data_IF_406872502378
#
_entry.id   IF_406872502378
#
_cell.length_a   1.000
_cell.length_b   1.000
_cell.length_c   1.000
_cell.angle_alpha   90.00
_cell.angle_beta   90.00
_cell.angle_gamma   90.00
#
_symmetry.space_group_name_H-M   'P 1'
#
loop_
_entity.id
_entity.type
_entity.pdbx_description
1 polymer ?
#
# COMPACT_ATOMS: atom_id res chain seq x y z
N UNK A 1 -0.02 17.16 -82.46
CA UNK A 1 1.15 17.07 -81.75
C UNK A 1 1.02 18.10 -80.86
N UNK A 2 1.23 18.13 -79.42
CA UNK A 2 1.78 19.41 -78.27
C UNK A 2 1.38 20.71 -78.34
N UNK A 3 1.16 21.43 -77.24
CA UNK A 3 1.41 21.45 -76.03
C UNK A 3 0.27 22.60 -75.34
N UNK A 4 -0.37 21.68 -74.90
CA UNK A 4 -0.50 21.86 -72.81
C UNK A 4 0.11 23.73 -72.82
N UNK A 5 -0.85 24.34 -71.91
CA UNK A 5 -0.61 25.31 -71.01
C UNK A 5 -1.28 25.35 -69.77
N UNK A 6 -0.04 25.36 -68.82
CA UNK A 6 -1.17 25.06 -67.49
C UNK A 6 -0.80 26.52 -66.47
N UNK A 7 -1.66 26.87 -65.51
CA UNK A 7 -1.70 28.21 -64.61
C UNK A 7 -0.81 27.89 -63.11
N UNK A 8 0.27 28.01 -62.58
CA UNK A 8 0.66 28.57 -61.29
C UNK A 8 0.12 27.54 -60.30
N UNK A 9 0.98 27.07 -59.75
CA UNK A 9 1.48 26.67 -58.37
C UNK A 9 1.31 27.85 -57.26
N UNK A 10 0.50 27.94 -56.25
CA UNK A 10 0.38 29.19 -55.27
C UNK A 10 0.70 27.94 -53.54
N UNK A 11 2.34 27.86 -53.13
CA UNK A 11 2.60 27.17 -52.58
C UNK A 11 2.51 28.14 -51.39
N UNK A 12 1.72 27.58 -49.81
CA UNK A 12 1.15 28.20 -48.74
C UNK A 12 1.94 28.09 -48.11
N UNK A 13 2.98 28.12 -47.11
CA UNK A 13 3.95 27.80 -46.12
C UNK A 13 3.39 28.43 -44.89
N UNK A 14 2.60 27.30 -44.17
CA UNK A 14 1.93 27.91 -43.10
C UNK A 14 3.72 27.49 -41.66
N UNK A 15 4.04 28.42 -41.52
CA UNK A 15 5.03 28.64 -40.23
C UNK A 15 4.68 28.18 -38.71
N UNK A 16 5.39 26.92 -38.37
CA UNK A 16 5.74 27.40 -37.05
C UNK A 16 5.65 28.56 -36.17
N UNK A 17 4.81 28.77 -35.29
CA UNK A 17 4.84 30.02 -34.49
C UNK A 17 4.88 29.23 -32.79
N UNK A 18 6.58 29.39 -33.12
CA UNK A 18 7.35 29.33 -31.95
C UNK A 18 6.85 30.42 -30.75
N UNK A 19 6.68 29.86 -29.47
CA UNK A 19 6.56 30.97 -28.45
C UNK A 19 7.45 31.53 -27.92
N UNK A 20 7.97 32.69 -27.75
CA UNK A 20 9.27 33.23 -27.08
C UNK A 20 9.09 33.13 -25.46
N UNK A 21 10.71 32.74 -24.97
CA UNK A 21 11.10 33.39 -24.00
C UNK A 21 11.12 34.23 -23.53
N UNK A 22 10.40 34.48 -21.77
CA UNK A 22 10.48 35.94 -21.45
C UNK A 22 11.69 35.39 -19.67
N UNK A 23 12.56 36.26 -20.09
CA UNK A 23 13.83 36.77 -19.26
C UNK A 23 12.99 37.84 -18.16
N UNK A 24 13.08 37.12 -17.07
CA UNK A 24 12.67 38.21 -15.93
C UNK A 24 13.58 39.37 -15.92
N UNK A 25 12.69 41.04 -15.84
CA UNK A 25 13.09 42.03 -15.07
C UNK A 25 13.40 42.21 -13.58
N UNK A 26 14.31 42.98 -12.99
CA UNK A 26 14.89 42.85 -11.62
C UNK A 26 13.85 43.84 -10.60
N UNK A 27 13.96 43.37 -9.45
CA UNK A 27 12.68 43.72 -8.66
C UNK A 27 13.02 45.53 -7.88
N UNK A 28 11.99 46.31 -8.69
CA UNK A 28 11.63 47.64 -8.07
C UNK A 28 11.51 47.07 -5.94
N UNK A 29 11.81 47.41 -5.02
CA UNK A 29 10.90 48.05 -4.01
C UNK A 29 10.63 48.95 -3.97
N UNK A 30 9.10 48.97 -3.49
CA UNK A 30 8.33 50.47 -2.96
C UNK A 30 7.35 49.52 -1.85
N UNK A 31 7.97 50.25 -0.84
CA UNK A 31 7.00 50.10 0.49
C UNK A 31 5.20 50.49 -0.15
N UNK A 32 4.33 49.98 0.55
CA UNK A 32 2.99 50.48 1.08
C UNK A 32 2.80 49.94 2.25
N UNK A 33 2.01 50.70 3.07
CA UNK A 33 1.71 50.43 4.85
C UNK A 33 0.10 50.08 4.27
N UNK A 34 -0.50 49.06 4.83
CA UNK A 34 -1.53 49.29 5.70
C UNK A 34 -2.96 49.88 5.29
N UNK A 35 -3.79 49.47 4.67
CA UNK A 35 -5.11 48.92 5.43
C UNK A 35 -6.43 47.75 5.47
N UNK A 36 -6.23 46.71 6.53
CA UNK A 36 -6.71 45.65 6.51
C UNK A 36 -7.56 45.84 7.65
N UNK A 37 -9.16 46.00 6.98
CA UNK A 37 -10.00 45.79 8.28
C UNK A 37 -11.50 45.17 7.20
N UNK A 38 -11.81 43.95 8.29
CA UNK A 38 -13.14 43.00 8.59
C UNK A 38 -12.88 42.20 7.01
N UNK A 39 -13.19 40.79 7.47
CA UNK A 39 -13.48 39.90 8.54
C UNK A 39 -13.21 38.77 8.55
N UNK A 40 -12.55 38.82 9.52
CA UNK A 40 -12.03 37.14 10.13
C UNK A 40 -12.69 36.82 11.05
N UNK A 41 -13.47 35.78 11.04
CA UNK A 41 -13.78 34.96 12.22
C UNK A 41 -12.98 34.29 13.12
N UNK A 42 -12.73 34.39 14.02
CA UNK A 42 -12.21 34.07 15.61
C UNK A 42 -11.70 32.53 15.75
N UNK A 43 -11.16 31.95 15.83
CA UNK A 43 -10.50 30.57 16.11
C UNK A 43 -9.88 30.56 17.47
N UNK A 44 -10.28 30.21 18.47
CA UNK A 44 -9.91 30.46 20.00
C UNK A 44 -9.23 29.26 20.38
N UNK A 45 -8.05 28.81 20.88
CA UNK A 45 -7.59 27.78 21.08
C UNK A 45 -8.10 27.46 22.59
N UNK A 46 -8.49 26.92 22.98
CA UNK A 46 -9.16 26.25 24.54
C UNK A 46 -8.16 25.26 24.95
N UNK A 47 -7.03 25.89 25.74
CA UNK A 47 -6.52 25.02 26.41
C UNK A 47 -7.35 23.42 27.41
N UNK A 48 -6.91 22.52 27.35
CA UNK A 48 -6.42 21.72 28.50
C UNK A 48 -5.74 20.74 29.57
N UNK A 49 -6.55 21.05 30.56
CA UNK A 49 -5.05 21.07 31.48
C UNK A 49 -4.27 19.62 31.56
N UNK A 50 -3.27 19.78 32.20
CA UNK A 50 -2.56 18.04 32.63
C UNK A 50 -3.23 17.48 33.53
N UNK A 51 -3.98 16.03 33.55
CA UNK A 51 -3.82 15.17 34.41
C UNK A 51 -4.01 13.69 33.45
N UNK A 52 -2.48 13.44 34.29
CA UNK A 52 -1.89 12.04 33.38
C UNK A 52 -2.12 10.95 34.94
N UNK A 53 -2.84 9.98 34.04
CA UNK A 53 -2.30 8.77 35.50
C UNK A 53 -0.82 8.24 34.63
N UNK A 54 -0.14 8.06 35.81
CA UNK A 54 1.22 6.84 35.51
C UNK A 54 1.39 5.62 34.52
N UNK A 55 2.01 6.25 33.93
CA UNK A 55 3.29 5.56 33.20
C UNK A 55 4.14 4.97 33.65
N UNK A 56 3.75 3.66 34.62
CA UNK A 56 5.08 2.99 35.26
C UNK A 56 5.21 1.91 34.82
N UNK A 57 4.81 0.86 34.41
CA UNK A 57 4.30 -0.79 33.81
C UNK A 57 4.90 -1.02 32.56
N UNK A 58 4.84 -0.28 31.11
CA UNK A 58 5.13 -0.69 30.33
C UNK A 58 6.93 -0.85 29.60
N UNK A 59 7.56 0.07 30.40
CA UNK A 59 8.92 -0.15 29.98
C UNK A 59 9.55 -0.84 30.03
N UNK A 60 9.52 -1.96 30.88
CA UNK A 60 10.06 -3.27 31.26
C UNK A 60 10.29 -4.06 30.63
N UNK A 61 9.16 -4.47 29.69
CA UNK A 61 8.77 -5.77 29.35
C UNK A 61 9.20 -5.35 27.65
N UNK A 62 9.72 -3.91 27.17
CA UNK A 62 9.99 -3.81 25.57
C UNK A 62 11.12 -3.91 25.38
N UNK A 63 12.35 -4.06 26.24
CA UNK A 63 13.48 -4.32 26.43
C UNK A 63 14.29 -5.83 25.67
N UNK A 64 13.24 -6.51 25.80
CA UNK A 64 13.91 -7.96 25.72
C UNK A 64 13.78 -8.69 24.30
N UNK A 65 12.44 -7.86 23.70
CA UNK A 65 12.61 -8.36 22.73
C UNK A 65 13.09 -7.90 21.19
N UNK A 66 14.20 -7.31 21.52
CA UNK A 66 14.72 -6.43 20.13
C UNK A 66 15.26 -7.77 18.93
N UNK A 67 15.16 -7.57 18.05
CA UNK A 67 15.10 -9.01 16.73
C UNK A 67 16.89 -8.72 16.70
N UNK A 68 17.51 -7.77 17.34
CA UNK A 68 19.22 -7.87 16.61
C UNK A 68 20.05 -8.75 18.25
N UNK A 69 19.10 -8.41 19.32
CA UNK A 69 20.11 -8.55 20.54
C UNK A 69 20.33 -9.68 20.62
N UNK A 70 19.75 -11.17 20.06
CA UNK A 70 19.89 -12.38 20.08
C UNK A 70 21.17 -13.13 19.74
N UNK A 71 21.90 -12.84 18.88
CA UNK A 71 22.69 -13.32 18.12
C UNK A 71 24.37 -13.26 19.14
N UNK A 72 24.49 -12.39 19.46
CA UNK A 72 25.61 -12.05 20.75
C UNK A 72 25.09 -12.40 22.43
N UNK A 73 23.89 -12.69 22.33
CA UNK A 73 23.30 -13.62 23.20
C UNK A 73 23.83 -14.79 23.52
N UNK A 74 23.42 -15.38 22.22
CA UNK A 74 23.85 -16.94 21.83
C UNK A 74 25.17 -17.86 21.68
N UNK A 75 25.93 -16.32 21.22
CA UNK A 75 27.10 -16.88 21.17
C UNK A 75 27.85 -17.05 22.36
N UNK A 76 27.52 -15.85 23.17
CA UNK A 76 28.39 -15.68 25.03
C UNK A 76 27.49 -17.06 25.84
N UNK A 77 26.09 -17.86 25.12
CA UNK A 77 25.72 -18.86 26.00
C UNK A 77 26.84 -20.14 25.55
N UNK A 78 27.28 -20.08 24.14
CA UNK A 78 28.04 -21.40 23.45
C UNK A 78 28.95 -21.41 24.06
N UNK A 79 29.55 -19.36 24.48
CA UNK A 79 31.35 -19.74 25.18
C UNK A 79 30.82 -20.20 26.78
N UNK A 80 29.77 -19.95 27.31
CA UNK A 80 29.77 -20.47 28.43
C UNK A 80 29.37 -21.96 28.41
N UNK A 81 29.11 -22.86 27.95
CA UNK A 81 29.04 -24.11 27.79
C UNK A 81 30.41 -24.61 27.33
N UNK A 82 31.09 -24.18 26.73
CA UNK A 82 32.48 -24.78 26.54
C UNK A 82 33.09 -24.76 27.40
N UNK A 83 33.18 -23.57 28.27
CA UNK A 83 34.00 -23.26 28.99
C UNK A 83 33.53 -24.73 30.39
N UNK A 84 31.96 -24.85 30.57
CA UNK A 84 31.47 -25.41 31.73
C UNK A 84 31.79 -27.26 31.34
N UNK A 85 32.33 -27.39 29.94
CA UNK A 85 32.65 -28.44 29.51
C UNK A 85 34.35 -28.76 29.76
N UNK A 86 34.69 -27.44 29.95
CA UNK A 86 36.71 -27.71 29.80
C UNK A 86 36.53 -28.03 31.26
N UNK A 87 35.97 -27.16 31.63
CA UNK A 87 35.97 -27.54 33.57
C UNK A 87 35.73 -29.09 34.08
N UNK A 88 34.37 -29.72 33.44
CA UNK A 88 33.92 -30.97 33.92
C UNK A 88 35.29 -31.57 33.63
N UNK A 89 35.94 -31.76 32.49
CA UNK A 89 37.33 -32.52 32.16
C UNK A 89 38.15 -32.62 32.52
N UNK A 90 38.95 -31.31 33.50
CA UNK A 90 39.67 -30.90 34.05
C UNK A 90 39.24 -31.49 35.40
N UNK A 91 38.11 -31.40 36.04
CA UNK A 91 37.75 -32.33 37.49
C UNK A 91 37.51 -33.69 37.29
N UNK A 92 37.16 -34.15 36.46
CA UNK A 92 37.30 -35.90 36.07
C UNK A 92 39.06 -36.21 35.89
N UNK A 93 40.29 -35.57 35.05
CA UNK A 93 40.94 -35.85 35.56
C UNK A 93 42.04 -35.77 36.82
N UNK A 94 41.83 -35.01 37.60
CA UNK A 94 41.74 -34.64 38.65
C UNK A 94 41.21 -35.75 39.79
N UNK A 95 40.24 -36.29 39.39
CA UNK A 95 39.71 -37.61 40.02
C UNK A 95 40.66 -39.00 39.93
N UNK A 96 40.70 -38.55 38.49
CA UNK A 96 41.65 -40.23 37.78
C UNK A 96 43.00 -40.22 38.44
N UNK A 97 43.82 -39.08 38.83
CA UNK A 97 45.16 -38.87 39.15
C UNK A 97 44.70 -39.32 40.97
N UNK A 98 43.98 -38.51 41.65
CA UNK A 98 44.20 -39.20 43.30
C UNK A 98 43.66 -40.56 43.68
N UNK A 99 42.37 -41.01 42.00
CA UNK A 99 42.39 -42.59 42.57
C UNK A 99 44.02 -43.22 42.24
N UNK A 100 44.43 -42.83 41.28
CA UNK A 100 46.09 -43.38 40.84
C UNK A 100 47.04 -43.60 42.16
N UNK A 101 46.89 -42.81 42.64
CA UNK A 101 47.84 -42.22 43.24
C UNK A 101 47.20 -43.08 45.12
N UNK A 102 46.05 -43.26 45.20
CA UNK A 102 45.39 -44.09 46.64
C UNK A 102 45.93 -45.73 46.40
N UNK A 103 45.76 -46.10 44.81
CA UNK A 103 46.21 -47.45 44.84
C UNK A 103 47.24 -47.82 44.86
N UNK A 104 48.40 -47.14 44.42
CA UNK A 104 49.69 -46.62 44.64
C UNK A 104 49.98 -47.36 46.31
N UNK A 105 49.64 -46.86 47.18
CA UNK A 105 49.73 -46.66 48.06
C UNK A 105 49.39 -47.77 49.34
N UNK A 106 48.27 -48.52 49.00
CA UNK A 106 47.37 -49.05 49.96
C UNK A 106 47.74 -50.68 50.16
N UNK A 107 47.55 -51.31 50.83
CA UNK A 107 47.47 -52.60 51.36
C UNK A 107 46.56 -53.56 51.06
N UNK A 108 46.82 -54.79 50.85
CA UNK A 108 45.63 -55.67 50.41
C UNK A 108 44.19 -55.14 50.57
N UNK A 109 44.18 -55.69 51.93
CA UNK A 109 42.75 -55.28 52.70
C UNK A 109 42.55 -53.45 52.53
N UNK A 110 42.85 -53.07 52.22
CA UNK A 110 42.63 -51.44 52.32
C UNK A 110 42.16 -51.59 50.55
N UNK A 111 42.79 -52.36 49.57
CA UNK A 111 42.50 -51.90 47.98
C UNK A 111 41.00 -52.34 47.98
N UNK A 112 40.47 -53.46 48.96
CA UNK A 112 39.22 -53.81 48.47
C UNK A 112 37.86 -52.56 49.26
N UNK A 113 38.08 -52.07 50.07
CA UNK A 113 37.47 -51.12 50.52
C UNK A 113 37.67 -49.70 49.66
N UNK A 114 39.13 -49.78 49.29
CA UNK A 114 39.48 -48.50 48.33
C UNK A 114 38.61 -48.86 46.97
N UNK A 115 38.71 -49.57 46.47
CA UNK A 115 37.85 -49.90 44.86
C UNK A 115 36.44 -49.70 45.26
N UNK A 116 35.85 -50.13 46.46
CA UNK A 116 33.81 -49.88 46.74
C UNK A 116 33.69 -48.60 46.74
N UNK A 117 35.06 -47.83 47.35
CA UNK A 117 34.87 -46.09 47.34
C UNK A 117 34.83 -45.79 45.78
N UNK A 118 35.96 -46.06 45.28
CA UNK A 118 36.36 -45.76 43.72
C UNK A 118 35.08 -45.98 43.15
N UNK A 119 34.34 -47.56 43.08
CA UNK A 119 33.51 -47.49 42.20
C UNK A 119 32.03 -46.80 42.72
N UNK A 120 31.90 -46.24 43.88
CA UNK A 120 30.63 -45.52 43.84
C UNK A 120 30.78 -43.88 43.63
N UNK A 121 32.10 -43.17 43.92
CA UNK A 121 32.46 -42.05 43.53
C UNK A 121 32.53 -41.84 41.79
N UNK A 122 33.03 -43.19 41.39
CA UNK A 122 32.94 -43.04 39.61
C UNK A 122 31.20 -43.17 39.28
N UNK A 123 30.48 -44.27 39.85
CA UNK A 123 29.24 -43.87 39.50
C UNK A 123 28.06 -43.11 39.83
N UNK A 124 28.44 -42.41 41.21
CA UNK A 124 28.50 -41.40 41.49
C UNK A 124 28.73 -39.44 40.29
N UNK A 125 29.84 -39.40 39.82
CA UNK A 125 30.28 -38.91 39.01
C UNK A 125 29.84 -39.23 37.76
N UNK A 126 29.63 -40.20 37.09
CA UNK A 126 29.27 -40.52 35.95
C UNK A 126 27.44 -40.43 35.99
N UNK A 127 26.78 -40.56 37.03
CA UNK A 127 25.28 -40.28 36.78
C UNK A 127 24.91 -38.56 36.91
N UNK A 128 26.32 -37.53 37.47
CA UNK A 128 26.18 -36.43 37.59
C UNK A 128 26.50 -36.32 36.29
N UNK A 129 27.28 -36.54 35.20
CA UNK A 129 27.77 -36.07 34.27
C UNK A 129 26.63 -36.79 33.06
N UNK A 130 26.19 -37.66 33.32
CA UNK A 130 24.79 -38.04 32.42
C UNK A 130 23.69 -37.01 32.71
N UNK A 131 23.23 -36.68 33.90
CA UNK A 131 22.10 -35.06 34.49
C UNK A 131 22.21 -34.12 33.62
N UNK A 132 23.43 -33.80 33.46
CA UNK A 132 24.06 -32.49 32.97
C UNK A 132 24.24 -32.62 31.36
N UNK A 133 24.86 -33.43 30.77
CA UNK A 133 24.26 -33.85 29.33
C UNK A 133 23.10 -33.65 28.84
N UNK A 134 21.54 -34.80 29.54
CA UNK A 134 20.56 -34.42 29.29
C UNK A 134 20.06 -33.33 29.39
N UNK A 135 20.18 -32.14 30.43
CA UNK A 135 20.29 -30.90 30.26
C UNK A 135 20.37 -29.99 29.43
N UNK A 136 21.81 -30.24 28.24
CA UNK A 136 22.32 -29.55 27.71
C UNK A 136 21.74 -30.07 26.35
N UNK A 137 21.26 -31.24 26.37
CA UNK A 137 20.64 -31.52 24.85
C UNK A 137 19.33 -31.22 25.06
N UNK A 138 18.59 -31.34 25.77
CA UNK A 138 17.25 -30.40 26.01
C UNK A 138 17.41 -28.89 25.81
N UNK A 139 18.17 -28.11 26.25
CA UNK A 139 18.27 -27.21 25.92
C UNK A 139 18.49 -26.80 24.48
N UNK A 140 19.51 -27.95 24.10
CA UNK A 140 19.37 -27.93 22.55
C UNK A 140 18.54 -28.02 21.55
N UNK A 141 17.67 -28.94 21.80
CA UNK A 141 16.24 -29.16 21.24
C UNK A 141 14.93 -28.11 21.38
N UNK A 142 15.15 -27.08 22.40
CA UNK A 142 14.62 -26.23 23.09
C UNK A 142 14.99 -25.13 22.17
N UNK A 143 16.12 -24.71 22.06
CA UNK A 143 17.06 -23.66 21.10
C UNK A 143 16.92 -23.76 19.92
N UNK A 144 16.65 -25.08 19.25
CA UNK A 144 16.07 -25.78 17.87
C UNK A 144 14.88 -25.19 17.01
N UNK A 145 14.32 -25.24 18.16
CA UNK A 145 12.41 -25.29 17.88
C UNK A 145 12.31 -23.77 18.07
N UNK A 146 12.92 -23.10 18.92
CA UNK A 146 12.65 -21.79 18.77
C UNK A 146 13.35 -20.82 17.73
N UNK A 147 14.52 -21.08 17.07
CA UNK A 147 15.31 -21.18 15.98
C UNK A 147 14.03 -21.36 14.61
N UNK A 148 13.61 -22.51 14.11
CA UNK A 148 12.98 -22.72 13.60
C UNK A 148 11.55 -22.20 13.37
N UNK A 149 10.83 -22.01 14.83
CA UNK A 149 9.78 -20.84 14.66
C UNK A 149 9.97 -19.44 14.19
N UNK A 150 11.21 -18.79 14.77
CA UNK A 150 11.50 -17.35 14.52
C UNK A 150 11.67 -17.38 12.65
N UNK A 151 12.41 -18.35 12.08
CA UNK A 151 12.49 -18.32 10.92
C UNK A 151 11.16 -18.60 9.98
N UNK A 152 10.64 -19.33 10.83
CA UNK A 152 9.13 -19.42 10.00
C UNK A 152 8.27 -18.05 10.10
N UNK A 153 8.31 -17.28 11.20
CA UNK A 153 7.97 -15.63 11.27
C UNK A 153 8.60 -14.97 9.95
N UNK A 154 9.50 -15.12 10.14
CA UNK A 154 10.55 -13.71 9.41
C UNK A 154 10.14 -14.26 7.77
N UNK A 155 10.11 -16.02 7.45
CA UNK A 155 9.68 -16.28 6.28
C UNK A 155 8.19 -15.55 5.89
N UNK A 156 7.02 -15.19 6.52
CA UNK A 156 5.90 -14.97 6.47
C UNK A 156 5.78 -13.12 6.47
N UNK A 157 7.08 -13.02 7.28
CA UNK A 157 7.05 -11.38 6.89
C UNK A 157 7.70 -10.95 5.21
N UNK A 158 8.63 -11.73 5.45
CA UNK A 158 9.48 -11.44 4.06
C UNK A 158 8.65 -11.69 2.70
N UNK A 159 7.29 -12.75 2.62
CA UNK A 159 6.15 -12.93 2.09
C UNK A 159 5.28 -11.54 1.68
N UNK A 160 5.22 -11.20 3.39
CA UNK A 160 4.02 -10.05 3.00
C UNK A 160 5.14 -8.69 2.84
N UNK A 161 6.26 -8.83 3.16
CA UNK A 161 7.22 -7.36 2.31
C UNK A 161 7.07 -7.36 0.64
N UNK A 162 7.27 -8.51 0.18
CA UNK A 162 7.43 -8.56 -1.20
C UNK A 162 5.62 -8.45 -1.95
N UNK A 163 6.19 -7.08 -2.27
CA UNK A 163 4.96 -6.31 -3.12
C UNK A 163 4.90 -7.32 -4.47
N UNK A 164 3.86 -8.12 -4.54
CA UNK A 164 3.51 -9.29 -5.42
C UNK A 164 2.93 -8.11 -6.68
N UNK A 165 3.89 -7.70 -7.63
CA UNK A 165 3.59 -6.48 -8.73
C UNK A 165 2.96 -7.22 -9.44
N UNK A 166 2.52 -8.34 -9.84
CA UNK A 166 1.62 -8.90 -10.41
C UNK A 166 0.20 -9.27 -9.65
N UNK A 167 -0.01 -9.17 -9.09
CA UNK A 167 -1.28 -9.26 -8.13
C UNK A 167 -1.82 -7.67 -8.37
N UNK A 168 -0.45 -6.85 -7.73
CA UNK A 168 -0.98 -5.04 -8.05
C UNK A 168 -1.37 -4.80 -9.01
N UNK A 169 -0.62 -5.40 -10.29
CA UNK A 169 -1.07 -4.99 -11.96
C UNK A 169 -2.40 -5.41 -12.50
N UNK A 170 -2.80 -6.66 -11.64
CA UNK A 170 -4.42 -7.02 -11.82
C UNK A 170 -5.39 -6.58 -11.19
N UNK A 171 -5.15 -6.50 -10.18
CA UNK A 171 -6.24 -6.25 -9.35
C UNK A 171 -6.23 -4.46 -9.18
N UNK A 172 -5.44 -3.62 -8.91
CA UNK A 172 -5.35 -1.87 -9.31
C UNK A 172 -5.19 -1.38 -10.40
N UNK A 173 -4.37 -1.76 -11.32
CA UNK A 173 -3.66 -1.40 -12.30
C UNK A 173 -4.91 -1.17 -13.75
N UNK A 174 -5.18 -2.46 -14.05
CA UNK A 174 -5.82 -3.26 -15.42
C UNK A 174 -7.17 -2.89 -15.36
N UNK A 175 -7.51 -2.98 -13.87
CA UNK A 175 -9.44 -2.26 -14.06
C UNK A 175 -9.50 -1.06 -14.44
N UNK A 176 -8.42 -0.02 -14.23
CA UNK A 176 -8.13 1.28 -14.55
C UNK A 176 -8.53 1.40 -16.18
N UNK A 177 -9.50 2.41 -16.60
CA UNK A 177 -9.48 2.75 -17.69
C UNK A 177 -9.17 4.27 -17.89
N UNK A 178 -8.48 4.81 -18.38
CA UNK A 178 -8.62 6.25 -19.35
C UNK A 178 -9.75 6.90 -20.37
N UNK A 179 -10.46 7.64 -19.63
CA UNK A 179 -11.35 8.69 -20.48
C UNK A 179 -10.58 9.66 -20.95
N UNK A 180 -10.81 9.93 -22.57
CA UNK A 180 -10.27 10.95 -23.44
C UNK A 180 -11.21 11.39 -24.24
N UNK A 181 -11.58 12.71 -24.01
CA UNK A 181 -12.22 13.91 -24.98
C UNK A 181 -11.38 15.16 -25.31
N UNK A 182 -11.95 16.19 -26.02
CA UNK A 182 -10.96 16.74 -27.23
C UNK A 182 -10.02 17.48 -26.35
N UNK A 183 -10.52 18.23 -24.89
CA UNK A 183 -9.80 19.01 -23.74
C UNK A 183 -9.79 18.31 -22.46
N UNK A 184 -10.33 17.28 -22.39
CA UNK A 184 -10.38 16.83 -21.14
C UNK A 184 -9.98 15.12 -20.78
N UNK A 185 -9.64 15.16 -19.76
CA UNK A 185 -8.80 13.70 -19.75
C UNK A 185 -9.06 13.24 -18.03
N UNK A 186 -9.36 12.14 -17.87
CA UNK A 186 -9.80 11.53 -16.72
C UNK A 186 -9.79 10.41 -16.37
N UNK A 187 -9.82 9.43 -15.44
CA UNK A 187 -9.92 8.02 -15.14
C UNK A 187 -11.23 7.55 -14.96
N UNK A 188 -11.29 5.93 -15.13
CA UNK A 188 -12.68 5.26 -14.97
C UNK A 188 -11.90 3.70 -14.42
N UNK A 189 -12.83 2.92 -13.40
CA UNK A 189 -12.26 1.72 -12.89
C UNK A 189 -13.43 0.95 -13.68
N UNK A 190 -13.49 -0.43 -14.25
CA UNK A 190 -14.27 -1.28 -14.73
C UNK A 190 -14.21 -1.99 -13.17
N UNK A 191 -15.78 -2.38 -13.02
CA UNK A 191 -16.18 -2.77 -11.24
C UNK A 191 -16.95 -4.02 -12.04
N UNK A 192 -17.63 -4.32 -13.40
CA UNK A 192 -18.40 -5.57 -13.21
C UNK A 192 -18.55 -5.71 -14.81
N UNK A 193 -18.51 -7.36 -15.50
CA UNK A 193 -18.54 -7.49 -16.90
C UNK A 193 -19.65 -8.27 -16.48
N UNK A 194 -20.62 -8.69 -17.72
CA UNK A 194 -21.68 -9.19 -17.92
C UNK A 194 -22.01 -9.29 -19.16
N UNK A 195 -22.65 -10.82 -19.82
CA UNK A 195 -22.80 -10.95 -21.41
C UNK A 195 -23.88 -9.72 -21.34
N UNK A 196 -23.78 -9.44 -22.71
CA UNK A 196 -24.61 -8.71 -23.30
C UNK A 196 -25.99 -9.45 -23.78
N UNK A 197 -27.49 -8.72 -23.34
CA UNK A 197 -28.76 -9.48 -24.54
C UNK A 197 -28.35 -9.77 -26.01
N UNK A 198 -27.27 -8.48 -26.45
CA UNK A 198 -26.85 -8.98 -27.88
C UNK A 198 -26.01 -10.00 -27.72
N UNK A 199 -26.13 -10.70 -29.27
CA UNK A 199 -26.02 -11.74 -29.14
C UNK A 199 -23.88 -11.68 -29.59
N UNK A 200 -23.25 -12.28 -28.67
CA UNK A 200 -21.89 -12.23 -28.70
C UNK A 200 -20.92 -11.25 -28.60
N UNK A 201 -21.72 -10.43 -27.50
CA UNK A 201 -21.02 -8.76 -26.60
C UNK A 201 -21.11 -9.02 -25.02
N UNK A 202 -20.08 -8.50 -24.75
CA UNK A 202 -19.52 -8.30 -23.44
C UNK A 202 -20.34 -6.65 -22.82
N UNK A 203 -20.82 -6.44 -22.07
CA UNK A 203 -21.28 -5.24 -21.16
C UNK A 203 -19.90 -4.99 -20.14
N UNK A 204 -19.01 -3.90 -20.08
CA UNK A 204 -18.17 -3.70 -19.57
C UNK A 204 -18.50 -2.58 -18.48
N UNK A 205 -19.15 -2.01 -17.22
CA UNK A 205 -19.30 -1.24 -16.79
C UNK A 205 -18.44 -0.65 -15.71
N UNK A 206 -18.25 0.87 -15.96
CA UNK A 206 -17.03 1.37 -15.63
C UNK A 206 -17.70 2.71 -15.30
N UNK A 207 -17.50 2.74 -13.58
CA UNK A 207 -17.08 4.24 -12.55
C UNK A 207 -16.07 4.86 -13.10
N UNK A 208 -16.68 6.08 -12.99
CA UNK A 208 -15.79 7.29 -13.36
C UNK A 208 -16.07 8.64 -12.29
N UNK A 209 -15.81 9.72 -12.41
CA UNK A 209 -16.32 10.85 -12.02
C UNK A 209 -17.75 11.71 -13.06
N UNK A 210 -18.26 12.41 -12.53
CA UNK A 210 -19.68 12.56 -13.41
C UNK A 210 -19.09 14.40 -13.94
N UNK A 211 -17.75 14.75 -13.86
CA UNK A 211 -17.30 15.91 -14.01
C UNK A 211 -16.75 15.60 -15.23
N UNK A 212 -16.10 14.85 -15.14
CA UNK A 212 -15.26 14.02 -16.50
C UNK A 212 -15.49 13.65 -17.61
N UNK A 213 -17.14 13.38 -17.53
CA UNK A 213 -17.93 12.70 -17.98
C UNK A 213 -18.36 13.82 -18.61
N UNK A 214 -19.02 14.73 -18.13
CA UNK A 214 -19.68 16.16 -18.52
C UNK A 214 -19.07 17.07 -19.22
N UNK A 215 -17.64 17.25 -18.96
CA UNK A 215 -16.65 17.90 -19.64
C UNK A 215 -16.48 17.35 -20.95
N UNK A 216 -15.98 15.97 -21.31
CA UNK A 216 -15.79 15.69 -22.42
C UNK A 216 -17.22 15.88 -23.40
N UNK A 217 -18.52 15.36 -23.27
CA UNK A 217 -19.79 15.74 -23.24
C UNK A 217 -19.65 17.26 -24.02
N UNK A 218 -19.16 18.17 -22.97
CA UNK A 218 -19.14 19.48 -23.42
C UNK A 218 -18.31 20.12 -24.62
N UNK A 219 -17.10 19.65 -24.12
CA UNK A 219 -15.86 19.48 -25.44
C UNK A 219 -16.28 19.21 -26.53
N UNK A 220 -17.27 18.46 -27.14
CA UNK A 220 -17.94 18.28 -28.12
C UNK A 220 -19.31 19.42 -28.66
N UNK A 221 -18.71 20.32 -28.32
CA UNK A 221 -19.68 21.88 -28.88
C UNK A 221 -21.21 20.94 -29.07
N UNK A 222 -22.06 20.27 -28.56
CA UNK A 222 -23.48 20.46 -28.85
C UNK A 222 -23.41 19.14 -30.00
N UNK A 223 -22.46 18.08 -30.75
CA UNK A 223 -22.92 16.83 -30.83
C UNK A 223 -23.39 15.69 -30.20
N UNK A 224 -25.00 15.57 -30.06
CA UNK A 224 -25.67 14.59 -29.78
C UNK A 224 -25.25 13.51 -29.58
N UNK A 225 -24.26 12.94 -30.42
CA UNK A 225 -23.27 11.57 -30.70
C UNK A 225 -22.22 11.27 -30.28
N UNK A 226 -21.94 12.62 -29.20
CA UNK A 226 -20.51 12.26 -28.23
C UNK A 226 -20.05 11.00 -28.20
N UNK A 227 -19.14 10.72 -28.54
CA UNK A 227 -18.73 9.35 -28.35
C UNK A 227 -17.62 9.66 -27.15
N UNK A 228 -17.63 8.71 -25.59
CA UNK A 228 -17.02 9.26 -24.54
C UNK A 228 -16.28 7.96 -24.82
N UNK A 229 -14.79 8.00 -25.28
CA UNK A 229 -13.53 7.13 -25.84
C UNK A 229 -13.14 6.93 -24.20
N UNK A 230 -13.18 5.61 -23.89
CA UNK A 230 -12.00 4.80 -23.29
C UNK A 230 -11.01 4.11 -23.19
N UNK A 231 -9.77 4.33 -22.77
CA UNK A 231 -8.44 3.47 -23.21
C UNK A 231 -8.40 1.88 -22.28
N UNK A 232 -8.50 0.97 -22.96
CA UNK A 232 -8.30 -0.35 -21.69
C UNK A 232 -7.14 -1.22 -22.04
N UNK A 233 -6.23 -1.25 -20.43
CA UNK A 233 -4.62 -1.12 -20.80
C UNK A 233 -4.79 -2.67 -20.74
N UNK A 234 -4.37 -3.22 -21.61
CA UNK A 234 -3.92 -4.82 -21.99
C UNK A 234 -2.67 -5.38 -21.58
N UNK A 235 -1.93 -6.06 -22.30
CA UNK A 235 -0.35 -6.70 -22.14
C UNK A 235 0.19 -5.80 -23.38
N UNK A 236 -0.54 -5.83 -24.44
CA UNK A 236 -0.31 -5.37 -25.80
C UNK A 236 -0.40 -3.93 -26.08
N UNK A 237 -0.96 -3.23 -24.99
CA UNK A 237 -1.04 -1.82 -24.87
C UNK A 237 -2.62 -1.14 -24.66
N UNK A 238 -2.80 0.05 -24.83
CA UNK A 238 -4.06 -0.04 -25.04
C UNK A 238 -4.99 0.14 -25.89
N UNK A 239 -6.28 -0.54 -25.42
CA UNK A 239 -7.35 -0.54 -26.31
C UNK A 239 -8.85 -0.18 -26.32
N UNK A 240 -8.57 0.99 -26.99
CA UNK A 240 -9.52 2.30 -27.17
C UNK A 240 -11.13 1.63 -27.79
N UNK A 241 -11.96 2.26 -26.59
CA UNK A 241 -13.69 1.53 -26.90
C UNK A 241 -14.64 2.52 -26.64
N UNK A 242 -15.77 2.94 -26.96
CA UNK A 242 -16.65 3.95 -26.65
C UNK A 242 -17.91 3.39 -25.71
N UNK A 243 -17.86 4.16 -24.78
CA UNK A 243 -19.04 4.18 -23.75
C UNK A 243 -20.29 4.78 -23.67
N UNK A 244 -21.32 4.49 -23.45
CA UNK A 244 -22.19 5.05 -23.00
C UNK A 244 -22.83 5.41 -21.50
N UNK A 245 -23.01 6.68 -21.34
CA UNK A 245 -23.21 6.87 -20.45
C UNK A 245 -24.57 6.30 -19.52
N UNK A 246 -24.49 5.60 -18.57
CA UNK A 246 -26.03 4.83 -18.52
C UNK A 246 -26.83 5.24 -16.84
N UNK A 247 -25.86 5.74 -16.30
CA UNK A 247 -26.56 6.72 -14.99
C UNK A 247 -25.54 7.83 -14.63
N UNK A 248 -25.83 7.92 -13.78
CA UNK A 248 -25.03 9.59 -13.06
C UNK A 248 -25.57 10.33 -11.85
N UNK A 249 -24.45 10.74 -10.55
CA UNK A 249 -24.97 11.50 -9.95
C UNK A 249 -24.62 12.59 -9.70
N UNK A 250 -24.79 13.88 -9.63
CA UNK A 250 -24.05 15.48 -10.13
C UNK A 250 -23.51 15.38 -8.90
N UNK A 251 -23.77 15.53 -7.10
CA UNK A 251 -23.63 15.90 -6.13
C UNK A 251 -23.03 14.85 -5.20
N UNK A 252 -22.84 13.52 -5.89
CA UNK A 252 -21.65 12.68 -5.41
C UNK A 252 -20.56 12.75 -6.41
N UNK A 253 -20.62 13.57 -7.67
CA UNK A 253 -19.68 13.53 -8.78
C UNK A 253 -19.21 11.97 -9.28
N UNK A 254 -20.74 11.28 -9.55
CA UNK A 254 -20.07 9.93 -9.50
C UNK A 254 -20.71 9.35 -11.54
N UNK A 255 -20.48 8.92 -12.49
CA UNK A 255 -21.06 8.45 -13.17
C UNK A 255 -20.76 6.88 -13.19
N UNK A 256 -21.90 5.96 -14.41
CA UNK A 256 -21.67 5.02 -14.82
C UNK A 256 -21.67 4.51 -16.06
N UNK A 257 -20.98 4.24 -17.06
CA UNK A 257 -20.70 4.07 -18.09
C UNK A 257 -20.46 2.64 -18.43
N UNK A 258 -21.41 2.14 -19.57
CA UNK A 258 -21.02 0.78 -19.87
C UNK A 258 -20.61 0.49 -21.74
N UNK A 259 -19.43 -0.24 -21.56
CA UNK A 259 -18.86 -0.37 -22.42
C UNK A 259 -19.04 -1.55 -23.18
N UNK A 260 -19.75 -1.44 -24.48
CA UNK A 260 -20.01 -3.16 -25.51
C UNK A 260 -18.62 -3.42 -26.24
N UNK A 261 -18.25 -4.93 -25.82
CA UNK A 261 -17.19 -5.56 -26.21
C UNK A 261 -16.97 -6.73 -27.01
N UNK A 262 -16.56 -7.22 -27.86
CA UNK A 262 -16.74 -8.51 -28.38
C UNK A 262 -16.04 -10.00 -27.24
N UNK A 263 -15.08 -9.45 -26.65
CA UNK A 263 -14.72 -10.19 -25.51
C UNK A 263 -14.75 -9.30 -24.46
N UNK A 264 -14.57 -10.00 -23.04
CA UNK A 264 -14.82 -9.86 -21.94
C UNK A 264 -13.75 -9.48 -21.10
N UNK A 265 -13.75 -7.59 -20.82
CA UNK A 265 -12.29 -7.64 -20.24
C UNK A 265 -12.36 -8.51 -18.72
N UNK A 266 -11.07 -8.91 -18.34
CA UNK A 266 -10.66 -10.11 -17.85
C UNK A 266 -10.06 -9.27 -16.29
N UNK A 267 -10.10 -8.10 -16.24
CA UNK A 267 -9.85 -7.35 -15.04
C UNK A 267 -10.89 -6.39 -14.21
N UNK A 268 -11.43 -6.61 -13.11
CA UNK A 268 -12.59 -6.14 -12.73
C UNK A 268 -11.58 -5.62 -11.28
N UNK A 269 -12.45 -4.71 -10.68
CA UNK A 269 -11.89 -4.23 -9.45
C UNK A 269 -12.90 -4.61 -8.50
N UNK A 270 -12.11 -5.12 -7.40
CA UNK A 270 -13.01 -5.59 -6.40
C UNK A 270 -13.16 -4.63 -4.93
N UNK A 271 -14.40 -4.75 -4.58
CA UNK A 271 -14.89 -3.18 -3.44
C UNK A 271 -14.76 -4.00 -2.49
N UNK A 272 -13.69 -2.90 -1.34
CA UNK A 272 -13.79 -3.43 -0.26
C UNK A 272 -14.80 -3.62 0.91
N UNK A 273 -14.76 -4.63 1.64
CA UNK A 273 -16.19 -5.03 2.20
C UNK A 273 -16.51 -3.89 3.16
N UNK A 274 -17.47 -4.37 3.84
CA UNK A 274 -18.31 -2.78 4.55
C UNK A 274 -17.27 -3.13 6.39
N UNK A 275 -17.04 -4.29 6.48
CA UNK A 275 -15.92 -4.13 7.61
C UNK A 275 -14.53 -3.62 7.54
N UNK A 276 -14.14 -4.09 5.99
CA UNK A 276 -12.97 -3.40 5.55
C UNK A 276 -12.80 -2.12 5.99
N UNK A 277 -13.90 -1.29 5.36
CA UNK A 277 -13.43 -0.19 5.26
C UNK A 277 -14.21 0.29 6.61
N UNK A 278 -15.10 -0.28 7.42
CA UNK A 278 -15.09 0.15 8.79
C UNK A 278 -13.75 0.05 9.97
N UNK A 279 -12.66 -0.39 9.06
CA UNK A 279 -11.58 -0.49 9.92
C UNK A 279 -10.13 0.20 9.50
N UNK A 280 -10.58 0.73 8.30
CA UNK A 280 -10.12 1.83 7.28
C UNK A 280 -9.87 3.00 8.23
N UNK A 281 -8.58 3.70 8.65
CA UNK A 281 -8.41 4.82 9.28
C UNK A 281 -7.42 5.53 8.77
N UNK A 282 -7.22 6.78 9.14
CA UNK A 282 -6.18 7.35 9.15
C UNK A 282 -5.09 6.76 9.33
N UNK A 283 -3.35 7.34 8.44
CA UNK A 283 -2.78 5.99 8.46
C UNK A 283 -2.69 4.85 7.79
N UNK A 284 -4.18 4.41 7.38
CA UNK A 284 -3.95 3.35 6.48
C UNK A 284 -3.29 3.57 5.29
N UNK A 285 -2.57 3.04 4.51
CA UNK A 285 -1.86 2.75 3.03
C UNK A 285 -2.94 1.95 1.98
N UNK A 286 -2.46 3.23 1.12
CA UNK A 286 -3.68 3.42 0.22
C UNK A 286 -2.36 3.41 -1.43
N UNK A 287 -3.04 3.06 -2.06
CA UNK A 287 -3.17 3.20 -3.81
C UNK A 287 -4.10 4.37 -4.89
N UNK A 288 -3.79 5.39 -4.65
CA UNK A 288 -4.54 5.91 -6.12
C UNK A 288 -4.02 5.69 -7.20
N UNK A 289 -5.27 5.09 -7.69
CA UNK A 289 -4.88 4.73 -9.59
C UNK A 289 -5.40 5.29 -10.40
N UNK A 290 -4.88 5.68 -11.26
CA UNK A 290 -5.65 6.91 -12.13
C UNK A 290 -5.05 7.20 -13.19
N UNK A 291 -5.18 7.97 -14.56
CA UNK A 291 -4.73 8.41 -15.61
C UNK A 291 -4.10 9.97 -15.75
N UNK A 292 -3.11 10.19 -15.08
CA UNK A 292 -3.14 11.42 -14.65
C UNK A 292 -2.55 12.46 -16.25
N UNK A 293 -2.88 13.32 -16.79
CA UNK A 293 -2.78 13.81 -18.19
C UNK A 293 -2.77 13.08 -19.36
N UNK A 294 -3.91 12.12 -19.59
CA UNK A 294 -4.21 11.19 -20.13
C UNK A 294 -2.78 10.42 -20.05
N UNK A 295 -2.03 10.06 -19.32
CA UNK A 295 -1.04 8.59 -19.57
C UNK A 295 -1.65 7.77 -18.90
N UNK A 296 -0.98 6.61 -19.44
CA UNK A 296 -1.24 5.32 -18.75
C UNK A 296 -1.71 5.03 -17.27
N UNK A 297 -2.13 4.08 -16.77
CA UNK A 297 -2.40 3.97 -15.13
C UNK A 297 -1.46 4.12 -14.52
N UNK A 298 -1.19 4.85 -13.42
CA UNK A 298 -0.09 5.37 -12.60
C UNK A 298 -0.45 5.19 -11.46
N UNK A 299 0.24 4.15 -10.78
CA UNK A 299 0.13 3.97 -8.85
C UNK A 299 0.78 4.99 -7.99
N UNK A 300 0.10 5.65 -7.64
CA UNK A 300 0.60 6.17 -6.25
C UNK A 300 0.18 5.96 -5.21
N UNK A 301 1.30 6.17 -3.96
CA UNK A 301 1.32 5.39 -2.82
C UNK A 301 1.25 6.35 -1.63
N UNK A 302 0.16 6.17 -1.12
CA UNK A 302 -0.22 7.35 0.14
C UNK A 302 -0.93 6.67 1.36
N UNK A 303 -1.40 7.42 2.34
CA UNK A 303 -2.45 7.14 3.68
C UNK A 303 -3.40 7.50 3.58
N UNK A 304 -4.09 7.47 4.21
CA UNK A 304 -5.82 7.99 4.33
C UNK A 304 -5.58 9.19 5.54
N UNK A 305 -5.93 10.35 5.21
CA UNK A 305 -5.25 11.47 6.60
C UNK A 305 -6.70 11.84 6.77
N UNK A 306 -7.96 11.71 6.05
CA UNK A 306 -8.99 12.21 6.77
C UNK A 306 -10.08 11.46 6.58
N UNK A 307 -11.22 11.06 7.68
CA UNK A 307 -12.75 10.35 6.69
C UNK A 307 -13.97 11.74 6.78
N UNK A 308 -13.62 12.55 7.17
CA UNK A 308 -14.56 14.03 7.60
C UNK A 308 -14.09 15.15 6.75
N UNK A 309 -13.88 14.80 5.90
CA UNK A 309 -13.42 16.29 5.31
C UNK A 309 -15.02 17.04 4.09
N UNK A 310 -15.41 17.40 4.76
CA UNK A 310 -16.95 18.11 4.47
C UNK A 310 -16.32 19.24 3.08
N UNK A 311 -16.96 19.10 2.19
CA UNK A 311 -17.04 20.04 1.21
C UNK A 311 -18.74 19.82 0.33
N UNK A 312 -18.70 21.23 0.64
CA UNK A 312 -20.61 21.57 0.12
C UNK A 312 -21.65 20.63 0.69
N UNK A 313 -21.36 20.09 1.72
CA UNK A 313 -22.13 19.12 2.56
C UNK A 313 -21.94 17.63 2.43
N UNK A 314 -21.21 17.28 1.53
CA UNK A 314 -20.42 16.10 1.35
C UNK A 314 -19.66 15.54 1.91
N UNK A 315 -19.16 14.48 2.37
CA UNK A 315 -18.09 13.69 3.01
C UNK A 315 -17.19 13.32 2.06
N UNK A 316 -16.05 13.76 1.96
CA UNK A 316 -15.02 13.10 1.30
C UNK A 316 -13.76 12.64 2.25
N UNK A 317 -13.15 11.37 1.86
CA UNK A 317 -12.13 10.71 2.94
C UNK A 317 -10.54 11.74 1.72
N UNK A 318 -9.70 12.06 2.63
CA UNK A 318 -8.52 12.73 2.24
C UNK A 318 -7.25 11.80 2.11
N UNK A 319 -6.96 11.73 1.06
CA UNK A 319 -5.41 10.81 1.16
C UNK A 319 -4.39 11.38 1.02
N UNK A 320 -2.95 11.43 1.03
CA UNK A 320 -1.68 11.63 0.94
C UNK A 320 -1.44 11.23 -0.32
N UNK A 321 -2.27 10.55 -1.31
CA UNK A 321 -1.23 9.69 -2.40
C UNK A 321 -0.83 10.49 -3.49
N UNK A 322 0.00 10.92 -3.94
CA UNK A 322 0.21 12.08 -4.93
C UNK A 322 -0.76 12.20 -6.16
N UNK A 323 -1.41 12.86 -6.42
CA UNK A 323 -2.43 12.75 -7.46
C UNK A 323 -2.13 14.38 -8.24
N UNK A 324 -2.98 14.39 -9.78
CA UNK A 324 -3.01 15.36 -10.66
C UNK A 324 -4.42 15.29 -11.34
N UNK A 325 -4.20 16.59 -12.43
CA UNK A 325 -5.78 16.31 -13.36
C UNK A 325 -5.28 15.22 -14.07
N UNK A 326 -6.39 14.27 -14.08
CA UNK A 326 -6.69 12.87 -14.87
C UNK A 326 -6.82 11.74 -14.01
N UNK A 327 -6.89 12.06 -13.14
CA UNK A 327 -6.84 10.98 -11.69
C UNK A 327 -8.25 10.84 -11.19
N UNK A 328 -8.84 12.04 -11.39
CA UNK A 328 -10.65 11.99 -11.62
C UNK A 328 -11.12 10.83 -12.34
N UNK A 329 -12.05 10.12 -11.05
CA UNK A 329 -13.04 8.55 -12.23
C UNK A 329 -11.88 7.38 -11.55
N UNK A 330 -10.45 7.28 -11.64
CA UNK A 330 -10.07 6.61 -10.93
C UNK A 330 -10.02 5.83 -9.53
N UNK A 331 -9.46 4.45 -9.13
CA UNK A 331 -9.53 3.80 -8.23
C UNK A 331 -8.58 4.22 -6.83
N UNK A 332 -9.30 4.30 -5.81
CA UNK A 332 -8.36 4.02 -4.18
C UNK A 332 -8.34 2.84 -3.68
N UNK A 333 -7.32 2.41 -3.47
CA UNK A 333 -7.25 0.93 -2.61
C UNK A 333 -6.51 0.82 -1.61
N UNK A 334 -6.88 -0.05 -0.86
CA UNK A 334 -6.38 -0.76 0.32
C UNK A 334 -5.03 -1.19 0.22
N UNK A 335 -4.27 -0.65 0.45
CA UNK A 335 -2.56 -1.59 0.60
C UNK A 335 -2.43 -2.82 0.33
N UNK A 336 -3.37 -3.56 1.72
CA UNK A 336 -3.18 -4.61 1.99
C UNK A 336 -3.77 -5.51 1.28
N UNK A 337 -5.21 -4.87 1.38
CA UNK A 337 -6.36 -6.03 0.40
C UNK A 337 -5.99 -6.09 -1.05
N UNK A 338 -5.84 -4.50 -1.13
CA UNK A 338 -5.75 -4.22 -2.80
C UNK A 338 -7.85 -4.03 -3.41
N UNK A 339 -8.33 -4.00 -2.48
CA UNK A 339 -9.75 -3.57 -2.62
C UNK A 339 -10.20 -1.97 -2.81
N UNK A 340 -10.74 -2.23 -3.80
CA UNK A 340 -11.02 -0.44 -3.92
C UNK A 340 -11.97 0.27 -2.65
N UNK A 341 -11.79 0.84 -1.94
CA UNK A 341 -12.11 1.79 -1.08
C UNK A 341 -12.37 3.02 -1.20
N UNK A 342 -12.69 3.51 -2.53
CA UNK A 342 -13.44 4.84 -2.95
C UNK A 342 -12.94 4.70 -4.36
N UNK A 343 -13.75 6.17 -4.58
CA UNK A 343 -13.66 6.59 -6.16
C UNK A 343 -12.89 7.81 -6.03
N UNK A 344 -11.02 8.03 -6.78
CA UNK A 344 -11.00 9.20 -6.67
C UNK A 344 -11.92 10.99 -7.11
N UNK A 345 -12.25 11.62 -6.65
CA UNK A 345 -13.31 12.68 -7.01
C UNK A 345 -12.59 14.21 -7.77
N UNK A 346 -11.68 14.50 -6.42
CA UNK A 346 -10.97 15.95 -6.71
C UNK A 346 -9.68 16.09 -6.00
N UNK A 347 -9.62 17.27 -6.18
CA UNK A 347 -7.80 17.19 -5.48
C UNK A 347 -8.19 18.93 -5.16
N UNK A 348 -7.09 19.08 -3.62
CA UNK A 348 -7.27 20.37 -3.91
C UNK A 348 -6.74 20.89 -4.54
N UNK A 349 -6.93 22.51 -4.47
CA UNK A 349 -6.18 23.85 -5.48
C UNK A 349 -6.33 24.91 -4.53
N UNK A 350 -4.85 25.66 -4.14
CA UNK A 350 -4.89 26.69 -3.15
C UNK A 350 -4.34 28.16 -4.34
N UNK A 351 -5.29 29.16 -4.00
CA UNK A 351 -4.99 30.27 -5.15
C UNK A 351 -6.57 30.71 -5.71
N UNK A 352 -6.82 31.99 -5.88
CA UNK A 352 -8.10 32.38 -6.73
C UNK A 352 -7.69 32.41 -7.53
N UNK A 353 -6.76 33.43 -8.85
CA UNK A 353 -6.13 33.54 -9.49
C UNK A 353 -5.57 32.59 -10.24
N UNK A 354 -4.66 32.14 -9.75
CA UNK A 354 -3.97 31.10 -10.05
C UNK A 354 -3.83 29.77 -9.20
N UNK A 355 -4.80 28.92 -9.32
CA UNK A 355 -4.82 27.73 -8.49
C UNK A 355 -3.55 26.83 -8.57
N UNK A 356 -3.09 26.77 -7.35
CA UNK A 356 -2.12 25.89 -7.70
C UNK A 356 -2.44 24.18 -7.14
N UNK A 357 -2.43 23.66 -7.67
CA UNK A 357 -2.70 21.68 -7.17
C UNK A 357 -2.17 21.80 -5.83
N UNK A 358 -2.40 21.05 -4.83
CA UNK A 358 -1.91 20.37 -3.83
C UNK A 358 -1.55 18.85 -3.91
N UNK A 359 -0.60 18.30 -4.38
CA UNK A 359 -0.64 16.76 -5.07
C UNK A 359 -1.13 16.17 -3.60
N UNK A 360 -0.89 15.81 -2.66
CA UNK A 360 -0.98 15.34 -1.25
C UNK A 360 -2.35 15.31 -0.89
N UNK A 361 -3.12 16.24 -1.65
CA UNK A 361 -4.48 16.58 -0.76
C UNK A 361 -5.74 15.81 -1.88
N UNK A 362 -5.39 14.80 -1.93
CA UNK A 362 -6.57 13.98 -2.90
C UNK A 362 -7.77 14.09 -2.19
N UNK A 363 -9.20 13.66 -2.60
CA UNK A 363 -10.32 13.57 -2.18
C UNK A 363 -10.82 12.29 -2.86
N UNK A 364 -11.83 11.54 -2.10
CA UNK A 364 -12.44 10.16 -2.75
C UNK A 364 -13.48 10.61 -2.27
N UNK A 365 -14.73 9.72 -3.00
CA UNK A 365 -15.82 9.23 -2.84
C UNK A 365 -15.70 7.82 -2.20
N UNK A 366 -16.23 7.69 -0.91
CA UNK A 366 -15.92 6.27 -0.17
C UNK A 366 -16.71 5.01 -0.83
N UNK A 367 -16.33 3.79 -0.90
CA UNK A 367 -16.95 2.69 -1.27
C UNK A 367 -18.33 2.54 -0.77
N UNK A 368 -18.43 2.64 0.49
CA UNK A 368 -19.94 3.01 1.05
C UNK A 368 -21.04 3.84 0.39
N UNK A 369 -20.49 5.11 -0.20
CA UNK A 369 -21.53 5.85 -0.72
C UNK A 369 -21.82 5.68 -1.95
N UNK A 370 -20.52 5.15 -2.45
CA UNK A 370 -20.51 4.24 -3.84
C UNK A 370 -21.42 3.30 -3.72
N UNK A 371 -21.59 2.28 -2.93
CA UNK A 371 -22.66 1.53 -3.10
C UNK A 371 -24.12 1.84 -2.42
N UNK A 372 -24.40 2.53 -2.15
CA UNK A 372 -25.52 3.06 -1.64
C UNK A 372 -26.18 3.81 -2.67
N UNK A 373 -25.15 4.70 -3.38
CA UNK A 373 -25.46 5.39 -4.91
C UNK A 373 -25.83 4.39 -5.96
N UNK A 374 -25.18 3.16 -5.86
CA UNK A 374 -25.27 2.01 -7.04
C UNK A 374 -26.81 1.02 -6.71
N UNK A 375 -27.10 0.97 -5.73
CA UNK A 375 -28.15 0.32 -5.44
C UNK A 375 -29.32 1.67 -5.61
N UNK A 376 -29.58 2.82 -4.86
CA UNK A 376 -30.76 3.48 -5.37
C UNK A 376 -30.71 3.82 -6.98
N UNK A 377 -29.23 3.33 -8.00
CA UNK A 377 -29.60 4.34 -9.27
C UNK A 377 -30.52 2.99 -10.03
N UNK A 378 -30.81 1.22 -9.47
CA UNK A 378 -30.30 0.73 -9.79
C UNK A 378 -29.69 -0.48 -10.24
N UNK A 379 -28.62 -0.17 -10.07
CA UNK A 379 -27.30 -0.92 -10.54
C UNK A 379 -26.52 -2.01 -9.14
N UNK A 380 -27.10 -1.96 -8.30
CA UNK A 380 -26.70 -2.46 -7.01
C UNK A 380 -26.39 -4.13 -7.44
N UNK A 381 -26.28 -4.89 -8.38
CA UNK A 381 -26.28 -6.04 -9.01
C UNK A 381 -24.89 -6.13 -9.04
N UNK A 382 -24.17 -4.98 -9.90
CA UNK A 382 -23.03 -4.79 -10.55
C UNK A 382 -21.87 -4.96 -9.56
N UNK A 383 -22.26 -4.22 -8.42
CA UNK A 383 -21.30 -4.17 -7.19
C UNK A 383 -21.80 -5.92 -6.56
N UNK A 384 -21.08 -6.34 -6.29
CA UNK A 384 -20.95 -7.56 -5.39
C UNK A 384 -21.68 -7.51 -3.81
N UNK A 385 -21.94 -8.17 -3.68
CA UNK A 385 -23.11 -8.15 -2.33
C UNK A 385 -22.36 -7.79 -1.00
#
# INVERSE_FOLDING_TARGET
>A
MLKRSLPVWGVGIAMLAAVPFWEPAPPHRREVRETLASATTRWNPISPRSDSPSAGNAAANARENSPGAGAPALSERVGALDAEIAELRSELRRAQEEISSLRASASRDELHLLDERVARALGETQASVEERFARIDGSLVEGRMRAEEASARFARFETLLQRDRDAMERTMMRPIVRLSGSNTVGSGIVIAVRRSSEKDRWNNFVLTSYHVVRDILLDARGDRRAEIKLGFYGTEGPQEATGDLLAYEETLDLALLVVSREEPWPHVATFASAEEERVTDRFTSVYAVGCPLGNDPIPTHGEILSRDHRLEGQSFWMISAPSYFGNSGGGVFAAESRNLIGIFSKIYTHGRSFPTVVPHMGLLTPASVVREWMKSAGHGDLIGA
#
